data_IF_467756674885
#
_entry.id   IF_467756674885
#
_cell.length_a   1.000
_cell.length_b   1.000
_cell.length_c   1.000
_cell.angle_alpha   90.00
_cell.angle_beta   90.00
_cell.angle_gamma   90.00
#
_symmetry.space_group_name_H-M   'P 1'
#
loop_
_entity.id
_entity.type
_entity.pdbx_description
1 polymer ?
#
# COMPACT_ATOMS: atom_id res chain seq x y z
N UNK A 1 36.76 -25.91 -12.25
CA UNK A 1 35.81 -25.85 -13.12
C UNK A 1 34.96 -25.03 -13.60
N UNK A 2 35.36 -23.58 -14.12
CA UNK A 2 34.48 -22.20 -14.18
C UNK A 2 34.70 -21.73 -16.37
N UNK A 3 34.79 -22.14 -16.93
CA UNK A 3 34.62 -21.39 -18.37
C UNK A 3 33.33 -21.70 -18.77
N UNK A 4 32.60 -20.53 -19.39
CA UNK A 4 32.37 -20.04 -20.44
C UNK A 4 32.06 -18.43 -20.51
N UNK A 5 33.18 -18.32 -21.79
CA UNK A 5 33.09 -16.58 -22.32
C UNK A 5 32.02 -16.08 -23.05
N UNK A 6 31.22 -15.46 -23.29
CA UNK A 6 30.59 -14.87 -23.63
C UNK A 6 30.88 -13.30 -23.92
N UNK A 7 31.71 -12.88 -24.34
CA UNK A 7 32.14 -11.79 -24.95
C UNK A 7 31.67 -11.78 -27.14
N UNK A 8 29.99 -11.13 -26.91
CA UNK A 8 29.62 -10.26 -28.24
C UNK A 8 29.74 -9.41 -28.77
N UNK A 9 30.99 -9.53 -29.20
CA UNK A 9 31.62 -8.58 -29.79
C UNK A 9 30.42 -7.72 -30.58
N UNK A 10 30.70 -6.43 -30.52
CA UNK A 10 30.11 -5.81 -31.22
C UNK A 10 30.47 -4.58 -32.28
N UNK A 11 31.34 -4.81 -33.33
CA UNK A 11 31.49 -3.83 -34.09
C UNK A 11 31.03 -1.94 -34.57
N UNK A 12 31.72 -1.39 -33.54
CA UNK A 12 30.84 0.28 -33.97
C UNK A 12 32.15 0.89 -34.74
N UNK A 13 31.77 1.06 -36.21
CA UNK A 13 31.71 1.70 -37.31
C UNK A 13 30.93 2.88 -36.64
N UNK A 14 31.62 4.21 -37.37
CA UNK A 14 30.74 5.37 -36.97
C UNK A 14 29.72 5.64 -38.19
N UNK A 15 28.97 6.57 -37.51
CA UNK A 15 27.86 7.05 -38.65
C UNK A 15 27.15 8.34 -37.43
N UNK A 16 26.93 9.35 -37.99
CA UNK A 16 26.10 10.78 -37.26
C UNK A 16 25.87 10.24 -36.37
N UNK A 17 26.35 11.04 -35.04
CA UNK A 17 25.53 11.02 -33.70
C UNK A 17 24.01 11.48 -33.64
N UNK A 18 23.80 12.25 -34.37
CA UNK A 18 22.64 13.19 -34.41
C UNK A 18 21.01 12.15 -34.53
N UNK A 19 20.77 11.18 -35.32
CA UNK A 19 20.19 10.28 -35.68
C UNK A 19 19.80 9.35 -34.42
N UNK A 20 20.23 8.77 -34.24
CA UNK A 20 20.04 7.69 -33.02
C UNK A 20 19.89 8.35 -31.78
N UNK A 21 20.39 9.26 -31.44
CA UNK A 21 19.40 10.48 -30.14
C UNK A 21 18.27 10.78 -30.75
N UNK A 22 17.86 10.98 -31.93
CA UNK A 22 16.32 11.67 -32.28
C UNK A 22 15.44 10.19 -32.12
N UNK A 23 15.97 9.57 -32.30
CA UNK A 23 14.72 7.72 -32.46
C UNK A 23 15.00 7.30 -30.75
N UNK A 24 15.68 7.75 -30.02
CA UNK A 24 15.95 7.34 -28.61
C UNK A 24 14.74 7.58 -27.94
N UNK A 25 14.68 9.18 -28.59
CA UNK A 25 14.22 10.35 -28.02
C UNK A 25 12.25 9.67 -27.97
N UNK A 26 12.37 9.74 -29.63
CA UNK A 26 10.72 9.10 -30.06
C UNK A 26 10.62 7.68 -29.60
N UNK A 27 11.40 6.71 -29.35
CA UNK A 27 10.99 5.62 -28.56
C UNK A 27 10.93 5.90 -26.98
N UNK A 28 11.16 6.51 -26.33
CA UNK A 28 10.58 6.88 -24.96
C UNK A 28 9.29 7.69 -24.68
N UNK A 29 9.18 8.74 -25.62
CA UNK A 29 7.74 9.27 -25.61
C UNK A 29 6.59 7.93 -26.51
N UNK A 30 6.89 7.64 -27.21
CA UNK A 30 5.97 6.62 -27.56
C UNK A 30 5.43 5.63 -26.34
N UNK A 31 6.88 4.80 -25.74
CA UNK A 31 7.03 4.19 -24.31
C UNK A 31 5.69 4.93 -23.66
N UNK A 32 6.38 6.34 -23.40
CA UNK A 32 4.98 7.30 -22.08
C UNK A 32 3.87 7.23 -22.63
N UNK A 33 3.71 7.26 -24.26
CA UNK A 33 2.06 7.23 -24.65
C UNK A 33 1.71 5.84 -24.56
N UNK A 34 2.10 4.76 -24.93
CA UNK A 34 1.70 3.41 -25.02
C UNK A 34 1.38 3.05 -23.52
N UNK A 35 2.07 3.18 -22.62
CA UNK A 35 2.15 2.47 -21.29
C UNK A 35 2.16 3.94 -19.90
N UNK A 36 1.80 4.16 -20.28
CA UNK A 36 1.70 5.56 -19.18
C UNK A 36 2.17 4.94 -17.72
N UNK A 37 3.05 5.32 -17.19
CA UNK A 37 3.61 5.21 -15.36
C UNK A 37 2.41 5.29 -14.81
N UNK A 38 1.44 3.95 -14.16
CA UNK A 38 0.36 4.28 -13.41
C UNK A 38 0.60 5.15 -12.34
N UNK A 39 -0.04 5.78 -11.50
CA UNK A 39 0.52 6.60 -10.58
C UNK A 39 0.00 5.45 -9.55
N UNK A 40 1.12 5.47 -8.47
CA UNK A 40 1.14 5.15 -7.28
C UNK A 40 0.00 4.93 -6.74
N UNK A 41 -1.30 4.44 -6.32
CA UNK A 41 -2.32 4.23 -5.37
C UNK A 41 -1.86 5.16 -4.19
N UNK A 42 -2.92 5.85 -4.01
CA UNK A 42 -2.75 6.31 -2.60
C UNK A 42 -3.77 5.63 -1.84
N UNK A 43 -3.39 4.86 -0.60
CA UNK A 43 -4.16 4.53 -0.15
C UNK A 43 -4.58 5.17 1.69
N UNK A 44 -6.08 5.63 1.47
CA UNK A 44 -6.46 6.35 2.38
C UNK A 44 -7.23 4.88 3.79
N UNK A 45 -7.10 5.53 5.06
CA UNK A 45 -7.53 4.94 6.42
C UNK A 45 -8.64 5.51 7.10
N UNK A 46 -9.60 4.78 7.29
CA UNK A 46 -10.79 4.85 7.78
C UNK A 46 -10.69 4.31 9.18
N UNK A 47 -10.28 5.04 10.38
CA UNK A 47 -9.87 4.59 11.79
C UNK A 47 -10.74 4.92 12.68
N UNK A 48 -11.70 3.55 13.05
CA UNK A 48 -12.70 3.57 14.09
C UNK A 48 -12.58 2.62 14.90
N UNK A 49 -13.09 3.10 16.38
CA UNK A 49 -12.64 1.72 17.35
C UNK A 49 -13.53 0.89 17.53
N UNK A 50 -13.67 -0.32 17.36
CA UNK A 50 -14.29 -1.47 17.32
C UNK A 50 -15.63 -1.13 18.79
N UNK A 51 -16.92 -1.42 18.18
CA UNK A 51 -17.97 -1.09 19.20
C UNK A 51 -17.81 -1.64 20.14
N UNK A 52 -17.20 -3.27 20.25
CA UNK A 52 -16.84 -3.46 21.92
C UNK A 52 -15.87 -3.05 22.27
N UNK A 53 -14.98 -2.00 22.08
CA UNK A 53 -13.74 -1.36 23.06
C UNK A 53 -14.09 0.59 22.98
N UNK A 54 -15.20 0.84 22.78
CA UNK A 54 -16.02 2.51 22.42
C UNK A 54 -15.42 2.80 24.11
N UNK A 55 -16.35 1.93 25.43
CA UNK A 55 -16.20 2.42 26.35
C UNK A 55 -14.55 2.47 27.16
N UNK A 56 -13.48 1.85 26.59
CA UNK A 56 -12.65 1.17 27.26
C UNK A 56 -11.67 2.83 26.11
N UNK A 57 -11.85 3.06 24.96
CA UNK A 57 -10.62 3.62 24.62
C UNK A 57 -11.40 5.17 24.74
N UNK A 58 -10.77 5.76 25.61
CA UNK A 58 -11.24 7.55 25.18
C UNK A 58 -10.91 8.15 24.06
N UNK A 59 -11.57 9.07 23.83
CA UNK A 59 -11.34 9.65 22.50
C UNK A 59 -11.99 9.33 21.40
N UNK A 60 -11.64 9.81 20.27
CA UNK A 60 -12.05 9.14 18.58
C UNK A 60 -10.86 9.81 17.69
N UNK A 61 -10.59 9.11 16.87
CA UNK A 61 -10.04 9.58 15.35
C UNK A 61 -10.47 10.28 14.52
N UNK A 62 -10.06 11.99 14.78
CA UNK A 62 -11.25 13.15 14.15
C UNK A 62 -10.71 13.14 12.94
N UNK A 63 -9.38 12.88 12.17
CA UNK A 63 -9.32 13.45 10.99
C UNK A 63 -9.16 12.22 10.04
N UNK A 64 -10.32 11.04 10.39
CA UNK A 64 -11.00 10.67 8.96
C UNK A 64 -11.24 11.31 8.04
N UNK A 65 -10.56 10.51 6.57
CA UNK A 65 -9.64 9.84 6.08
C UNK A 65 -7.89 10.43 6.53
N UNK A 66 -7.22 9.27 7.01
CA UNK A 66 -6.00 9.24 6.91
C UNK A 66 -5.24 9.02 5.80
N UNK A 67 -4.42 9.61 5.07
CA UNK A 67 -3.70 9.17 4.19
C UNK A 67 -2.45 8.27 4.64
N UNK A 68 -2.32 7.30 3.83
CA UNK A 68 -1.34 6.14 4.16
C UNK A 68 0.15 6.41 3.99
N UNK A 69 0.66 7.74 3.37
CA UNK A 69 1.68 8.52 3.40
C UNK A 69 2.31 9.30 4.32
N UNK A 70 1.13 9.89 5.02
CA UNK A 70 1.22 10.88 6.20
C UNK A 70 1.29 9.76 7.62
N UNK A 71 1.08 8.57 7.46
CA UNK A 71 0.68 7.46 8.84
C UNK A 71 2.12 6.62 8.31
N UNK A 72 2.54 5.83 8.10
CA UNK A 72 3.60 4.92 7.66
C UNK A 72 2.90 4.21 6.48
N UNK A 73 4.07 2.87 6.52
CA UNK A 73 4.04 2.00 5.14
C UNK A 73 3.23 0.76 5.88
N UNK A 74 3.55 0.58 7.25
CA UNK A 74 3.18 -0.64 8.30
C UNK A 74 1.90 -0.39 8.98
N UNK A 75 0.93 -1.69 9.30
CA UNK A 75 0.24 -1.71 10.17
C UNK A 75 0.36 -1.19 11.62
N UNK A 76 1.78 -1.59 11.93
CA UNK A 76 2.70 -0.76 13.12
C UNK A 76 2.66 0.44 13.22
N UNK A 77 2.88 1.14 11.91
CA UNK A 77 2.60 2.40 12.38
C UNK A 77 1.05 3.18 12.18
N UNK A 78 0.55 2.70 11.60
CA UNK A 78 -1.14 2.78 11.88
C UNK A 78 -1.17 2.47 13.29
N UNK A 79 -1.06 1.72 14.00
CA UNK A 79 -1.22 1.16 15.38
C UNK A 79 -1.04 2.25 16.51
N UNK A 80 0.51 2.79 15.94
CA UNK A 80 1.66 3.90 16.54
C UNK A 80 0.91 5.12 16.57
N UNK A 81 0.05 5.17 15.25
CA UNK A 81 -0.76 6.62 15.22
C UNK A 81 -1.79 6.79 16.05
N UNK A 82 -2.64 5.72 16.25
CA UNK A 82 -4.00 5.52 17.03
C UNK A 82 -3.39 5.30 18.60
N UNK A 83 -2.61 5.16 19.01
CA UNK A 83 -1.84 5.10 20.27
C UNK A 83 -1.37 6.57 21.05
N UNK A 84 -0.86 7.32 19.08
CA UNK A 84 -0.29 8.36 20.04
C UNK A 84 -1.28 9.72 20.32
N UNK A 85 -2.29 9.23 19.31
CA UNK A 85 -3.60 10.78 19.05
C UNK A 85 -4.41 10.66 19.89
N UNK A 86 -4.69 9.08 20.63
CA UNK A 86 -5.31 8.83 21.84
C UNK A 86 -5.14 8.68 23.23
N UNK A 87 -3.46 9.24 23.12
CA UNK A 87 -2.49 8.97 24.25
C UNK A 87 -2.78 7.86 24.99
N UNK A 88 -2.64 6.46 24.07
CA UNK A 88 -1.98 5.04 24.97
C UNK A 88 -0.84 4.79 24.78
N UNK A 89 -0.29 5.71 25.21
CA UNK A 89 1.28 5.42 25.75
C UNK A 89 2.15 3.97 25.86
N UNK A 90 0.98 3.28 26.51
CA UNK A 90 1.65 2.40 27.40
C UNK A 90 1.76 1.26 26.34
N UNK A 91 0.53 1.00 25.01
CA UNK A 91 0.16 0.16 23.89
C UNK A 91 1.28 -0.02 22.94
N UNK A 92 2.37 1.57 23.09
CA UNK A 92 3.47 1.75 21.80
C UNK A 92 4.40 0.42 21.67
N UNK A 93 4.81 0.22 22.71
CA UNK A 93 6.03 -0.62 22.70
C UNK A 93 5.29 -2.48 23.24
N UNK A 94 4.54 -2.60 23.66
CA UNK A 94 3.44 -3.84 23.40
C UNK A 94 2.87 -4.00 22.18
N UNK A 95 3.23 -4.75 21.39
CA UNK A 95 2.71 -5.32 20.20
C UNK A 95 1.32 -6.06 20.18
N UNK A 96 1.19 -6.65 21.41
CA UNK A 96 0.38 -7.82 22.07
C UNK A 96 -0.80 -6.77 22.10
N UNK A 97 -0.85 -5.46 22.95
CA UNK A 97 -1.86 -4.82 23.99
C UNK A 97 -2.62 -4.23 22.57
N UNK A 98 -2.56 -4.29 21.86
CA UNK A 98 -3.73 -3.32 20.81
C UNK A 98 -3.85 -4.62 19.38
N UNK A 99 -4.72 -4.30 19.37
CA UNK A 99 -4.41 -5.36 17.77
C UNK A 99 -5.76 -4.70 16.20
N UNK A 100 -4.89 -4.76 15.60
CA UNK A 100 -6.06 -3.81 14.57
C UNK A 100 -7.14 -4.74 13.57
N UNK A 101 -7.86 -4.57 13.58
CA UNK A 101 -9.16 -5.50 12.55
C UNK A 101 -9.22 -4.60 11.51
N UNK A 102 -9.36 -5.65 10.42
CA UNK A 102 -9.89 -4.86 9.03
C UNK A 102 -10.71 -6.11 8.44
N UNK A 103 -11.92 -5.47 8.13
CA UNK A 103 -13.16 -6.75 7.98
C UNK A 103 -13.30 -7.70 8.69
N UNK A 104 -13.03 -7.02 10.57
CA UNK A 104 -13.42 -8.44 11.48
C UNK A 104 -12.41 -9.31 11.48
N UNK A 105 -10.99 -9.07 10.83
CA UNK A 105 -9.66 -10.12 10.88
C UNK A 105 -8.68 -9.46 11.08
N UNK A 106 -7.97 -9.89 12.67
CA UNK A 106 -6.59 -9.36 12.71
C UNK A 106 -6.01 -9.38 11.92
N UNK A 107 -4.82 -8.32 12.14
CA UNK A 107 -3.95 -7.59 11.06
C UNK A 107 -2.91 -8.26 11.59
N UNK A 108 -1.95 -8.50 11.53
CA UNK A 108 0.13 -8.94 12.07
C UNK A 108 0.34 -7.06 11.32
N UNK A 109 0.88 -6.79 12.04
CA UNK A 109 1.37 -5.25 12.53
C UNK A 109 2.53 -5.31 11.45
N UNK A 110 3.39 -6.37 11.47
CA UNK A 110 4.49 -5.92 9.98
C UNK A 110 4.41 -6.39 8.84
N UNK A 111 2.62 -6.18 8.55
CA UNK A 111 1.77 -6.14 7.25
C UNK A 111 2.17 -4.60 6.52
N UNK A 112 2.06 -4.37 5.54
CA UNK A 112 2.13 -3.38 4.12
C UNK A 112 0.72 -3.10 4.76
N UNK A 113 0.46 -1.94 4.90
CA UNK A 113 -0.89 -1.45 4.48
C UNK A 113 -1.51 -1.53 3.03
N UNK A 114 -0.67 -1.11 1.62
CA UNK A 114 -1.18 -1.47 0.56
C UNK A 114 -1.58 -2.91 0.27
N UNK A 115 -1.21 -3.80 1.19
CA UNK A 115 -1.19 -5.31 1.23
C UNK A 115 -2.26 -5.83 1.57
N UNK A 116 -2.98 -5.26 2.96
CA UNK A 116 -3.87 -5.42 3.75
C UNK A 116 -4.95 -4.86 3.11
N UNK A 117 -4.91 -4.16 2.28
CA UNK A 117 -6.13 -2.91 1.49
C UNK A 117 -6.34 -4.20 0.39
N UNK A 118 -5.15 -4.61 -0.62
CA UNK A 118 -5.69 -5.19 -1.54
C UNK A 118 -6.10 -6.84 -0.92
N UNK A 119 -5.30 -7.06 0.01
CA UNK A 119 -6.16 -8.98 0.19
C UNK A 119 -7.17 -8.76 0.47
N UNK A 120 -7.22 -8.28 1.76
CA UNK A 120 -8.21 -8.21 3.02
C UNK A 120 -9.43 -7.57 2.60
N UNK A 121 -9.24 -6.16 2.50
CA UNK A 121 -10.01 -5.17 2.18
C UNK A 121 -11.02 -5.27 1.39
N UNK A 122 -10.23 -5.36 -0.24
CA UNK A 122 -10.91 -5.15 -0.90
C UNK A 122 -11.44 -6.53 -1.51
N UNK A 123 -11.15 -7.62 -1.26
CA UNK A 123 -11.81 -8.52 -1.39
C UNK A 123 -13.22 -9.24 -0.68
N UNK A 124 -12.76 -8.65 0.56
CA UNK A 124 -14.22 -8.76 1.38
C UNK A 124 -15.05 -7.59 0.61
N UNK A 125 -14.75 -6.63 0.63
CA UNK A 125 -15.54 -5.69 -0.16
C UNK A 125 -16.49 -6.11 -1.63
N UNK A 126 -15.18 -6.59 -2.28
CA UNK A 126 -16.10 -7.48 -3.89
C UNK A 126 -17.09 -8.55 -3.15
N UNK A 127 -16.55 -9.32 -2.33
CA UNK A 127 -17.70 -10.30 -1.79
C UNK A 127 -19.14 -9.90 -1.46
N UNK A 128 -19.05 -8.84 -0.37
CA UNK A 128 -20.16 -7.88 -0.44
C UNK A 128 -20.84 -7.32 -1.27
N UNK A 129 -20.37 -6.84 -2.32
CA UNK A 129 -21.10 -6.37 -3.57
C UNK A 129 -21.83 -7.61 -4.52
N UNK A 130 -21.22 -8.50 -4.21
CA UNK A 130 -21.91 -9.74 -4.99
C UNK A 130 -22.71 -10.97 -3.99
N UNK A 131 -22.50 -10.28 -2.67
CA UNK A 131 -23.37 -11.34 -1.50
C UNK A 131 -25.10 -10.26 -1.38
N UNK A 132 -25.34 -9.27 -1.95
CA UNK A 132 -26.63 -8.28 -1.64
C UNK A 132 -27.72 -9.22 -2.45
N UNK A 133 -28.23 -10.37 -1.85
CA UNK A 133 -29.52 -10.90 -2.20
C UNK A 133 -30.01 -11.44 -1.00
N UNK A 134 -30.60 -11.04 0.33
CA UNK A 134 -31.53 -11.51 0.92
C UNK A 134 -31.19 -11.46 2.52
N UNK A 135 -31.46 -10.74 3.04
CA UNK A 135 -31.99 -10.63 4.26
C UNK A 135 -32.69 -9.33 5.20
N UNK A 136 -33.97 -9.36 4.84
CA UNK A 136 -34.78 -8.83 6.42
C UNK A 136 -36.13 -8.80 5.60
N UNK A 137 -37.43 -8.44 6.76
CA UNK A 137 -36.91 -8.93 8.40
C UNK A 137 -37.75 -10.19 8.70
#
# INVERSE_FOLDING_TARGET
>A
AMREQAECGADRRGGSGATGRALLFIFEQLCSIVCPEKPKPEYKLMLNKAPTQEEFIRGAMTKNPYSCAAVGPLMRDVKNKICRDLDLGGLIEDDNGMELLVSGQIIKLELPVAAVYEQVWAKSAAAQACGGSGQSP
#
